data_IF_579575677184
#
_entry.id   IF_579575677184
#
_cell.length_a   1.000
_cell.length_b   1.000
_cell.length_c   1.000
_cell.angle_alpha   90.00
_cell.angle_beta   90.00
_cell.angle_gamma   90.00
#
_symmetry.space_group_name_H-M   'P 1'
#
loop_
_entity.id
_entity.type
_entity.pdbx_description
1 polymer ?
#
# COMPACT_ATOMS: atom_id res chain seq x y z
N UNK A 1 2.26 -26.97 15.26
CA UNK A 1 1.50 -25.71 15.26
C UNK A 1 2.59 -24.91 14.78
N UNK A 2 3.99 -25.00 14.63
CA UNK A 2 4.50 -24.51 13.97
C UNK A 2 4.56 -24.05 12.76
N UNK A 3 4.51 -24.76 11.63
CA UNK A 3 4.31 -25.07 10.40
C UNK A 3 3.45 -24.41 9.86
N UNK A 4 2.33 -24.31 10.35
CA UNK A 4 1.08 -23.49 9.47
C UNK A 4 1.42 -21.60 9.64
N UNK A 5 1.74 -21.80 10.70
CA UNK A 5 2.30 -19.91 11.16
C UNK A 5 3.87 -20.21 10.46
N UNK A 6 4.90 -20.28 10.07
CA UNK A 6 5.60 -20.13 9.34
C UNK A 6 5.37 -20.18 7.97
N UNK A 7 4.44 -20.91 7.55
CA UNK A 7 3.60 -20.86 5.71
C UNK A 7 2.86 -19.42 6.61
N UNK A 8 1.85 -19.16 6.80
CA UNK A 8 1.35 -18.17 6.93
C UNK A 8 2.51 -16.64 6.96
N UNK A 9 3.07 -16.68 7.66
CA UNK A 9 4.21 -15.43 7.45
C UNK A 9 4.90 -15.29 6.47
N UNK A 10 5.36 -16.53 5.79
CA UNK A 10 6.00 -16.80 5.00
C UNK A 10 4.90 -15.91 3.20
N UNK A 11 3.69 -16.72 3.14
CA UNK A 11 2.54 -15.73 2.60
C UNK A 11 2.56 -14.15 2.48
N UNK A 12 2.67 -13.89 3.70
CA UNK A 12 2.38 -12.10 4.10
C UNK A 12 3.88 -11.67 3.50
N UNK A 13 4.76 -12.17 3.69
CA UNK A 13 6.11 -11.87 3.38
C UNK A 13 6.03 -11.60 1.31
N UNK A 14 5.77 -12.74 1.17
CA UNK A 14 5.84 -12.84 -0.37
C UNK A 14 5.08 -12.08 -1.09
N UNK A 15 3.98 -11.92 -0.69
CA UNK A 15 3.12 -10.91 -0.99
C UNK A 15 3.07 -9.67 -0.91
N UNK A 16 4.05 -9.47 -0.03
CA UNK A 16 4.46 -7.83 0.08
C UNK A 16 5.18 -7.83 -0.68
N UNK A 17 6.48 -8.57 -0.76
CA UNK A 17 7.02 -8.42 -1.68
C UNK A 17 7.17 -8.65 -3.17
N UNK A 18 6.29 -9.22 -3.62
CA UNK A 18 5.96 -9.04 -4.74
C UNK A 18 4.89 -8.09 -5.25
N UNK A 19 4.05 -7.69 -4.37
CA UNK A 19 3.28 -6.17 -4.74
C UNK A 19 4.77 -5.00 -5.15
N UNK A 20 5.45 -4.77 -3.84
CA UNK A 20 6.65 -3.51 -3.99
C UNK A 20 7.11 -4.03 -5.45
N UNK A 21 7.88 -5.34 -5.41
CA UNK A 21 8.34 -5.44 -6.90
C UNK A 21 7.63 -5.14 -8.22
N UNK A 22 6.46 -5.14 -8.26
CA UNK A 22 5.47 -5.20 -9.15
C UNK A 22 5.54 -3.20 -9.33
N UNK A 23 5.41 -2.85 -8.26
CA UNK A 23 4.81 -1.15 -8.49
C UNK A 23 6.42 -0.72 -8.53
N UNK A 24 7.29 -1.08 -8.29
CA UNK A 24 8.61 -0.64 -8.57
C UNK A 24 8.98 -0.63 -10.09
N UNK A 25 8.71 -2.13 -10.29
CA UNK A 25 8.71 -2.86 -11.82
C UNK A 25 7.83 -1.46 -12.42
N UNK A 26 6.78 -1.12 -12.58
CA UNK A 26 5.75 -0.40 -13.21
C UNK A 26 6.17 1.16 -13.28
N UNK A 27 6.78 1.86 -12.02
CA UNK A 27 7.46 3.16 -12.09
C UNK A 27 9.30 3.24 -12.80
N UNK A 28 9.30 1.87 -12.31
CA UNK A 28 11.38 2.25 -13.54
C UNK A 28 11.18 1.87 -14.89
N UNK A 29 10.65 0.73 -14.81
CA UNK A 29 10.65 0.10 -16.09
C UNK A 29 9.58 0.50 -17.43
N UNK A 30 8.42 1.07 -16.82
CA UNK A 30 7.31 1.61 -17.46
C UNK A 30 6.50 3.20 -17.24
N UNK A 31 8.33 3.61 -16.73
CA UNK A 31 7.73 5.19 -16.18
C UNK A 31 6.91 5.46 -15.65
N UNK A 32 5.52 4.66 -15.05
CA UNK A 32 4.67 5.26 -14.47
C UNK A 32 4.49 6.12 -12.95
N UNK A 33 5.17 7.08 -13.60
CA UNK A 33 5.42 7.51 -12.33
C UNK A 33 3.94 8.26 -10.80
N UNK A 34 4.44 7.59 -9.55
CA UNK A 34 3.74 7.16 -8.42
C UNK A 34 3.13 8.59 -8.16
N UNK A 35 1.99 9.00 -7.79
CA UNK A 35 1.23 10.10 -7.05
C UNK A 35 1.54 9.88 -5.67
N UNK A 36 1.70 11.08 -5.10
CA UNK A 36 1.86 11.04 -3.60
C UNK A 36 0.63 10.18 -2.47
N UNK A 37 -0.47 9.75 -2.84
CA UNK A 37 -1.36 8.97 -2.46
C UNK A 37 -0.73 7.33 -2.69
N UNK A 38 -0.26 7.12 -4.08
CA UNK A 38 0.28 5.87 -4.37
C UNK A 38 1.49 5.55 -3.81
N UNK A 39 2.50 6.60 -2.78
CA UNK A 39 3.66 6.04 -2.43
C UNK A 39 3.08 6.07 -1.19
N UNK A 40 2.54 6.94 -0.43
CA UNK A 40 1.81 6.52 0.89
C UNK A 40 1.10 4.89 1.02
N UNK A 41 0.63 4.10 0.16
CA UNK A 41 0.16 3.06 -0.30
C UNK A 41 0.97 2.25 0.02
N UNK A 42 1.95 2.62 -0.44
CA UNK A 42 3.27 1.16 -0.33
C UNK A 42 3.57 0.81 1.50
N UNK A 43 3.40 1.84 2.26
CA UNK A 43 3.83 1.85 3.78
C UNK A 43 3.40 0.51 4.47
N UNK A 44 1.71 0.26 4.55
CA UNK A 44 0.89 -1.47 4.49
C UNK A 44 1.85 -2.52 4.09
N UNK A 45 2.42 -2.11 3.29
CA UNK A 45 3.14 -3.37 2.44
C UNK A 45 4.76 -3.54 3.07
N UNK A 46 5.55 -2.43 3.28
CA UNK A 46 6.46 -2.33 4.16
C UNK A 46 6.16 -2.74 5.50
N UNK A 47 5.39 -2.35 6.15
CA UNK A 47 4.63 -2.56 7.69
C UNK A 47 5.04 -4.25 7.98
N UNK A 48 3.90 -4.58 6.80
CA UNK A 48 3.71 -6.34 6.79
C UNK A 48 5.34 -6.90 6.08
N UNK A 49 5.93 -6.42 5.85
CA UNK A 49 7.05 -7.60 5.39
C UNK A 49 8.08 -7.38 6.21
N UNK A 50 8.03 -6.00 7.04
CA UNK A 50 8.94 -5.94 8.49
C UNK A 50 8.35 -6.82 9.40
N UNK A 51 7.09 -7.05 9.52
CA UNK A 51 6.30 -7.65 10.76
C UNK A 51 6.78 -8.95 10.74
N UNK A 52 6.61 -9.92 9.14
CA UNK A 52 6.83 -10.97 8.65
C UNK A 52 8.49 -11.50 8.79
N UNK A 53 9.32 -10.70 8.84
CA UNK A 53 10.55 -10.95 8.98
C UNK A 53 11.26 -10.73 10.38
N UNK A 54 10.81 -9.92 11.55
CA UNK A 54 10.96 -9.76 12.64
C UNK A 54 10.32 -11.56 13.65
N UNK A 55 9.19 -11.55 13.03
CA UNK A 55 8.55 -13.15 13.13
C UNK A 55 9.32 -14.22 12.91
N UNK A 56 10.17 -14.56 12.02
CA UNK A 56 10.46 -15.14 11.74
C UNK A 56 12.37 -15.28 12.59
N UNK A 57 12.60 -14.20 12.86
CA UNK A 57 13.62 -14.56 14.06
C UNK A 57 13.65 -14.17 15.49
N UNK A 58 12.13 -14.10 15.93
CA UNK A 58 11.78 -14.34 17.04
C UNK A 58 10.63 -15.78 17.36
N UNK A 59 11.39 -16.60 18.42
CA UNK A 59 11.08 -17.70 18.88
C UNK A 59 9.12 -17.06 19.26
N UNK A 60 8.33 -17.74 18.77
CA UNK A 60 7.14 -17.72 18.05
C UNK A 60 6.11 -19.28 19.67
N UNK A 61 7.34 -19.49 20.70
CA UNK A 61 6.53 -20.46 21.77
C UNK A 61 5.33 -19.78 22.34
N UNK A 62 5.52 -18.18 22.25
CA UNK A 62 4.26 -18.02 23.92
C UNK A 62 2.89 -17.09 22.81
N UNK A 63 1.93 -18.50 23.60
CA UNK A 63 0.43 -17.39 22.64
C UNK A 63 -0.20 -16.50 22.22
N UNK A 64 0.41 -15.40 23.25
CA UNK A 64 0.09 -13.84 23.87
C UNK A 64 1.09 -13.01 22.42
N UNK A 65 2.54 -13.64 22.32
CA UNK A 65 2.58 -12.73 20.77
C UNK A 65 2.50 -13.11 19.25
N UNK A 66 2.11 -14.56 19.59
CA UNK A 66 1.40 -14.88 18.11
C UNK A 66 0.40 -13.91 17.75
N UNK A 67 -0.70 -14.13 18.85
CA UNK A 67 -1.53 -13.26 18.86
C UNK A 67 -1.57 -11.60 18.10
N UNK A 68 -0.79 -11.05 19.19
CA UNK A 68 -0.54 -9.71 18.99
C UNK A 68 0.25 -9.71 17.42
N UNK A 69 1.26 -10.55 16.93
CA UNK A 69 1.52 -10.71 15.52
C UNK A 69 0.28 -10.34 14.58
N UNK A 70 -0.66 -11.23 14.82
CA UNK A 70 -1.93 -11.71 14.00
C UNK A 70 -2.73 -10.26 14.16
N UNK A 71 -2.60 -9.74 14.73
CA UNK A 71 -3.89 -8.53 15.07
C UNK A 71 -2.95 -7.64 14.43
N UNK A 72 -1.90 -7.04 14.57
CA UNK A 72 -1.08 -6.25 13.93
C UNK A 72 -1.22 -6.24 12.34
N UNK A 73 -1.04 -7.95 11.75
CA UNK A 73 -1.46 -7.89 10.37
C UNK A 73 -2.34 -7.53 9.99
N UNK A 74 -3.54 -7.74 10.32
CA UNK A 74 -5.19 -7.50 10.06
C UNK A 74 -5.38 -5.85 10.41
N UNK A 75 -4.96 -5.29 11.29
CA UNK A 75 -4.61 -3.83 11.76
C UNK A 75 -4.22 -3.13 10.54
N UNK A 76 -2.57 -3.44 10.43
CA UNK A 76 -2.25 -3.27 9.38
C UNK A 76 -2.90 -3.29 7.49
N UNK A 77 -3.26 -4.46 7.25
CA UNK A 77 -4.01 -4.45 6.14
C UNK A 77 -5.60 -3.79 6.17
N UNK A 78 -6.26 -3.69 7.24
CA UNK A 78 -7.62 -2.73 7.17
C UNK A 78 -6.76 -1.47 7.09
N UNK A 79 -5.98 -0.80 7.69
CA UNK A 79 -5.40 0.52 7.42
C UNK A 79 -5.19 1.09 6.04
N UNK A 80 -4.58 -0.42 5.13
CA UNK A 80 -4.42 -0.26 4.02
C UNK A 80 -5.29 -0.29 3.14
N UNK A 81 -6.67 -0.74 3.38
CA UNK A 81 -7.82 -1.12 2.69
C UNK A 81 -8.46 -0.25 2.79
N UNK A 82 -8.98 0.76 3.72
CA UNK A 82 -9.24 1.90 4.21
C UNK A 82 -8.43 3.08 3.18
N UNK A 83 -7.37 3.44 3.51
CA UNK A 83 -6.65 3.92 2.73
C UNK A 83 -6.80 4.10 1.02
N UNK A 84 -7.05 2.65 0.67
CA UNK A 84 -6.70 2.57 -0.58
C UNK A 84 -8.09 3.00 -0.89
N UNK A 85 -8.91 2.67 -0.65
CA UNK A 85 -10.74 2.98 -1.26
C UNK A 85 -10.75 4.38 -1.07
N UNK A 86 -10.09 5.24 -0.20
CA UNK A 86 -10.02 6.99 -0.07
C UNK A 86 -9.33 7.64 -1.22
N UNK A 87 -8.20 6.59 -1.59
CA UNK A 87 -7.70 6.97 -2.84
C UNK A 87 -8.45 6.57 -4.11
N UNK A 88 -9.33 5.87 -4.28
CA UNK A 88 -9.87 5.21 -5.42
C UNK A 88 -10.95 6.40 -5.10
N UNK A 89 -11.74 6.74 -4.20
CA UNK A 89 -12.63 7.87 -4.08
C UNK A 89 -12.30 9.18 -4.65
N UNK A 90 -11.00 9.56 -4.69
CA UNK A 90 -10.74 10.79 -5.53
C UNK A 90 -10.64 10.54 -6.81
N UNK A 91 -10.16 9.36 -7.14
CA UNK A 91 -9.73 9.41 -8.58
C UNK A 91 -11.05 9.04 -9.47
N UNK A 92 -12.11 8.46 -8.75
CA UNK A 92 -13.74 9.10 -9.12
C UNK A 92 -13.90 10.17 -9.00
N UNK A 93 -13.96 10.86 -8.19
CA UNK A 93 -14.02 12.49 -8.13
C UNK A 93 -15.74 12.37 -7.12
N UNK A 94 -15.43 10.90 -6.07
CA UNK A 94 -16.27 11.28 -4.67
C UNK A 94 -16.64 11.75 -4.05
N UNK A 95 -15.18 12.55 -3.73
CA UNK A 95 -14.77 13.33 -3.11
C UNK A 95 -13.12 14.51 -3.07
N UNK A 96 -13.29 15.20 -3.01
CA UNK A 96 -12.11 16.43 -2.90
C UNK A 96 -11.10 15.71 -2.35
N UNK A 97 -9.33 15.52 -3.26
CA UNK A 97 -8.09 15.16 -2.74
C UNK A 97 -7.65 16.26 -1.81
N UNK A 98 -6.98 16.33 -0.96
CA UNK A 98 -6.34 17.16 -0.15
C UNK A 98 -5.45 18.16 -1.14
N UNK A 99 -5.18 19.23 -0.44
CA UNK A 99 -4.41 19.98 -1.69
C UNK A 99 -3.19 19.74 -2.35
N UNK A 100 -2.30 18.93 -1.45
CA UNK A 100 -1.61 18.30 -1.99
C UNK A 100 -1.36 17.03 -3.23
N UNK A 101 -2.30 16.72 -3.47
CA UNK A 101 -3.10 16.07 -4.02
C UNK A 101 -3.17 16.62 -5.45
N UNK A 102 -3.40 17.79 -5.62
CA UNK A 102 -4.41 18.59 -6.49
C UNK A 102 -3.12 19.31 -7.36
N UNK A 103 -1.64 19.19 -7.09
CA UNK A 103 -0.56 19.83 -7.60
C UNK A 103 -0.74 21.39 -7.10
N UNK A 104 -1.44 21.53 -6.28
CA UNK A 104 -1.15 23.18 -5.83
C UNK A 104 0.09 23.71 -5.03
N UNK A 105 1.23 23.64 -5.61
CA UNK A 105 2.24 24.56 -5.21
C UNK A 105 2.43 25.51 -4.07
N UNK A 106 2.89 25.36 -2.94
CA UNK A 106 3.20 26.08 -1.61
C UNK A 106 4.22 27.33 -2.02
N UNK A 107 4.72 27.25 -3.28
CA UNK A 107 5.62 28.15 -3.80
C UNK A 107 4.86 29.69 -3.55
N UNK A 108 5.82 30.38 -2.52
CA UNK A 108 5.80 31.97 -1.83
C UNK A 108 6.00 32.61 -3.20
N UNK A 109 6.88 32.46 -4.01
CA UNK A 109 7.12 33.23 -4.99
C UNK A 109 6.57 32.86 -6.55
N UNK A 110 6.75 33.58 -7.35
CA UNK A 110 6.54 33.40 -8.65
C UNK A 110 7.33 32.75 -9.32
N UNK A 111 8.46 33.41 -9.84
CA UNK A 111 9.41 32.65 -10.43
C UNK A 111 9.94 31.10 -10.08
N UNK A 112 10.00 31.09 -8.64
CA UNK A 112 9.86 29.70 -8.11
C UNK A 112 9.43 28.68 -8.12
N UNK A 113 7.93 28.92 -8.51
CA UNK A 113 6.79 28.49 -9.17
C UNK A 113 6.71 28.50 -10.36
N UNK A 114 7.22 29.08 -11.53
CA UNK A 114 7.70 28.94 -12.88
C UNK A 114 8.83 27.85 -12.68
N UNK A 115 9.27 27.75 -12.06
CA UNK A 115 11.08 26.96 -12.48
C UNK A 115 10.47 25.58 -12.22
N UNK A 116 9.49 25.40 -10.87
CA UNK A 116 9.38 24.31 -10.54
C UNK A 116 8.02 23.34 -11.14
N UNK A 117 7.41 24.15 -11.94
CA UNK A 117 6.23 23.81 -13.13
C UNK A 117 6.82 23.49 -14.48
N UNK A 118 8.40 24.25 -14.41
CA UNK A 118 9.20 23.80 -15.75
C UNK A 118 9.67 22.04 -15.79
N UNK A 119 10.26 22.21 -14.42
CA UNK A 119 11.38 20.95 -13.95
C UNK A 119 10.41 19.96 -13.62
N UNK A 120 9.53 19.78 -13.07
CA UNK A 120 8.42 18.60 -12.30
C UNK A 120 7.25 18.28 -13.04
N UNK A 121 6.97 17.26 -13.26
CA UNK A 121 5.86 16.82 -13.86
C UNK A 121 4.94 16.27 -12.40
N UNK A 122 3.62 17.46 -12.59
CA UNK A 122 2.85 17.59 -11.74
C UNK A 122 1.44 16.52 -11.85
N UNK A 123 2.12 15.23 -10.90
CA UNK A 123 1.17 14.03 -10.88
C UNK A 123 0.27 13.81 -10.07
N UNK A 124 -0.87 13.97 -10.19
CA UNK A 124 -2.23 14.75 -9.91
C UNK A 124 -2.59 13.30 -9.07
N UNK A 125 -3.36 13.05 -8.36
CA UNK A 125 -4.31 11.78 -7.41
C UNK A 125 -5.36 11.87 -8.39
N UNK A 126 -6.03 12.64 -8.09
CA UNK A 126 -7.08 12.71 -8.86
C UNK A 126 -7.59 12.28 -10.24
N UNK A 127 -6.31 12.30 -10.99
CA UNK A 127 -6.36 11.50 -12.61
C UNK A 127 -5.84 9.99 -12.30
N UNK A 128 -6.71 9.27 -12.61
CA UNK A 128 -6.40 7.75 -12.72
C UNK A 128 -5.21 7.37 -13.91
N UNK A 129 -4.45 6.89 -12.99
CA UNK A 129 -2.91 6.12 -13.70
C UNK A 129 -4.31 4.39 -14.37
N UNK A 130 -4.47 4.50 -14.97
CA UNK A 130 -4.72 3.27 -15.86
C UNK A 130 -3.80 2.73 -16.48
N UNK A 131 -3.72 0.95 -15.97
CA UNK A 131 -3.25 -0.28 -16.25
C UNK A 131 -3.69 -0.58 -17.90
N UNK A 132 -3.06 -0.65 -19.18
CA UNK A 132 -3.81 -0.93 -20.28
C UNK A 132 -5.21 -0.82 -20.40
N UNK A 133 -5.33 1.03 -20.14
CA UNK A 133 -6.45 1.55 -19.81
C UNK A 133 -7.92 0.85 -19.65
N UNK A 134 -8.04 -0.17 -18.25
CA UNK A 134 -8.91 -0.93 -18.19
C UNK A 134 -9.39 -0.39 -16.54
N UNK A 135 -8.17 -1.02 -16.13
CA UNK A 135 -8.20 -0.50 -14.26
C UNK A 135 -7.17 0.24 -13.46
N UNK A 136 -7.63 1.18 -12.57
CA UNK A 136 -6.50 1.86 -12.21
C UNK A 136 -5.35 1.20 -11.30
N UNK A 137 -4.44 1.42 -10.70
CA UNK A 137 -3.61 0.90 -9.91
C UNK A 137 -4.08 1.19 -8.77
N UNK A 138 -4.89 2.01 -8.20
CA UNK A 138 -5.47 2.54 -6.99
C UNK A 138 -6.48 1.30 -6.87
N UNK A 139 -6.97 1.09 -7.90
CA UNK A 139 -8.03 -0.14 -7.48
C UNK A 139 -7.28 -1.42 -7.75
N UNK A 140 -6.43 -2.08 -8.20
CA UNK A 140 -5.35 -3.13 -7.93
C UNK A 140 -5.19 -3.09 -6.32
N UNK A 141 -4.69 -1.70 -6.09
CA UNK A 141 -4.66 -1.72 -4.68
C UNK A 141 -5.68 -1.98 -3.94
N UNK A 142 -6.61 -1.67 -3.63
CA UNK A 142 -7.99 -2.20 -2.99
C UNK A 142 -8.25 -3.49 -3.19
N UNK A 143 -8.26 -4.54 -4.76
CA UNK A 143 -7.55 -5.76 -4.10
C UNK A 143 -6.94 -6.40 -3.52
N UNK A 144 -5.57 -6.05 -3.88
CA UNK A 144 -4.96 -6.55 -3.13
C UNK A 144 -4.58 -6.63 -1.89
N UNK A 145 -5.18 -5.49 -1.09
CA UNK A 145 -5.30 -5.30 0.08
C UNK A 145 -6.69 -6.11 0.81
N UNK A 146 -7.90 -6.17 0.08
CA UNK A 146 -8.32 -6.81 0.16
C UNK A 146 -8.32 -8.51 0.39
N UNK A 147 -7.52 -8.72 -0.03
CA UNK A 147 -6.65 -10.16 -0.47
C UNK A 147 -6.40 -10.94 0.66
N UNK A 148 -5.47 -9.41 1.38
CA UNK A 148 -4.55 -9.65 2.33
C UNK A 148 -5.37 -9.77 4.06
N UNK A 149 -6.50 -8.38 3.87
CA UNK A 149 -7.31 -8.88 4.88
C UNK A 149 -8.03 -9.64 5.28
N UNK A 150 -8.58 -10.66 4.17
CA UNK A 150 -9.15 -11.62 4.39
C UNK A 150 -8.30 -12.53 5.00
N UNK A 151 -7.18 -12.77 4.07
CA UNK A 151 -6.73 -14.08 4.61
C UNK A 151 -5.58 -13.81 5.91
N UNK A 152 -5.63 -12.46 6.01
CA UNK A 152 -4.89 -12.69 7.59
C UNK A 152 -6.63 -12.84 9.16
N UNK A 153 -7.63 -12.30 8.19
CA UNK A 153 -8.93 -12.31 9.04
C UNK A 153 -9.17 -14.25 9.59
N UNK A 154 -8.70 -14.62 8.30
CA UNK A 154 -9.50 -16.38 7.92
C UNK A 154 -8.17 -16.67 9.58
N UNK A 155 -6.95 -16.78 8.92
CA UNK A 155 -5.69 -17.30 9.96
C UNK A 155 -6.05 -16.94 11.33
N UNK A 156 -6.61 -15.95 11.68
CA UNK A 156 -7.36 -15.49 13.63
C UNK A 156 -8.24 -16.27 13.76
N UNK A 157 -9.45 -16.14 12.70
CA UNK A 157 -10.39 -17.06 13.39
C UNK A 157 -10.68 -18.32 12.79
N UNK A 158 -9.92 -19.49 12.63
CA UNK A 158 -9.25 -20.54 12.91
C UNK A 158 -8.07 -21.10 13.67
N UNK A 159 -8.20 -20.07 14.86
CA UNK A 159 -7.12 -20.24 15.97
C UNK A 159 -5.56 -21.19 15.27
N UNK A 160 -5.56 -20.93 14.42
CA UNK A 160 -4.10 -21.92 13.56
C UNK A 160 -2.71 -21.15 14.11
#
# INVERSE_FOLDING_TARGET
>A
MNIILNKYILVNLAASFLILLTVYILQYFFNMAPCDMCIKERYPYYIIGILAVINIFIDSHQILKTLIIKLLFIATSFFGFLYSIYHVGIERKFWTGRTECSGQNTALDIEALSAQLMNTPIIRCDEATLLFNLISIAELNVVAMTLLLILNAFVLYKKI
#
